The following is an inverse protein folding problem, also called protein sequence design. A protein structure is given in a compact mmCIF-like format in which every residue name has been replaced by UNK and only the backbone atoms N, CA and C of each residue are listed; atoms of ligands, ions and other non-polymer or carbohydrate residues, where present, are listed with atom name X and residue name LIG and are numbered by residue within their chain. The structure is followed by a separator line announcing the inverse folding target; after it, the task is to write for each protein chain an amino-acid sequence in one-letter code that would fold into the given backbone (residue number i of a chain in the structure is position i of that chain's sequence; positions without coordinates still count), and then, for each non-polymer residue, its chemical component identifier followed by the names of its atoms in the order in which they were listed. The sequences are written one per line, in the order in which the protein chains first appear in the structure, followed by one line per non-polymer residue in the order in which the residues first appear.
data_IF_937775642785
#
_entry.id   IF_937775642785
#
_cell.length_a   1.000
_cell.length_b   1.000
_cell.length_c   1.000
_cell.angle_alpha   90.00
_cell.angle_beta   90.00
_cell.angle_gamma   90.00
#
_symmetry.space_group_name_H-M   'P 1'
#
loop_
_entity.id
_entity.type
_entity.pdbx_description
1 polymer ?
#
# COMPACT_ATOMS: atom_id res chain seq x y z
N UNK A 1 12.39 -36.32 40.34
CA UNK A 1 11.57 -36.83 38.89
C UNK A 1 12.78 -37.54 38.14
N UNK A 2 12.70 -38.76 38.34
CA UNK A 2 14.28 -39.44 38.16
C UNK A 2 13.50 -39.82 36.17
N UNK A 3 14.56 -39.62 35.34
CA UNK A 3 14.39 -39.96 33.76
C UNK A 3 14.63 -41.98 33.86
N UNK A 4 13.57 -42.06 32.89
CA UNK A 4 13.88 -43.55 31.89
C UNK A 4 13.42 -42.92 30.34
N UNK A 5 14.83 -43.65 29.74
CA UNK A 5 14.48 -43.46 28.22
C UNK A 5 14.43 -45.18 28.20
N UNK A 6 13.42 -45.18 27.03
CA UNK A 6 13.45 -47.00 26.30
C UNK A 6 13.53 -47.00 25.02
N UNK A 7 14.85 -47.32 24.25
CA UNK A 7 14.93 -47.26 22.92
C UNK A 7 14.50 -48.55 21.77
N UNK A 8 13.40 -48.88 20.55
CA UNK A 8 14.42 -49.31 19.77
C UNK A 8 13.36 -49.26 18.60
N UNK A 9 13.41 -48.78 17.47
CA UNK A 9 12.62 -49.62 16.15
C UNK A 9 11.63 -49.75 15.71
N UNK A 10 11.33 -49.71 14.62
CA UNK A 10 11.19 -49.72 13.31
C UNK A 10 10.63 -48.67 12.16
N UNK A 11 11.18 -49.88 11.16
CA UNK A 11 10.99 -49.48 9.25
C UNK A 11 9.61 -49.53 8.91
N UNK A 12 9.76 -48.06 7.74
CA UNK A 12 8.96 -48.29 6.40
C UNK A 12 7.16 -47.81 6.25
N UNK A 13 7.37 -47.29 5.01
CA UNK A 13 6.48 -46.30 4.24
C UNK A 13 5.97 -45.07 3.79
N UNK A 14 6.39 -45.05 2.91
CA UNK A 14 6.21 -43.44 2.66
C UNK A 14 4.81 -43.23 2.29
N UNK A 15 4.68 -41.65 2.48
CA UNK A 15 3.52 -40.63 2.12
C UNK A 15 4.48 -39.66 1.80
N UNK A 16 5.25 -39.32 1.05
CA UNK A 16 5.76 -38.04 0.29
C UNK A 16 4.00 -37.39 -0.05
N UNK A 17 3.72 -36.92 1.08
CA UNK A 17 2.70 -35.72 0.94
C UNK A 17 2.98 -34.73 0.02
N UNK A 18 2.58 -34.67 -1.03
CA UNK A 18 2.84 -33.68 -2.53
C UNK A 18 1.97 -32.52 -1.71
N UNK A 19 3.43 -31.36 -0.87
CA UNK A 19 2.45 -29.95 -0.42
C UNK A 19 2.21 -29.50 -1.76
N UNK A 20 1.02 -29.46 -1.97
CA UNK A 20 0.45 -28.77 -3.48
C UNK A 20 1.22 -27.13 -2.89
N UNK A 21 2.04 -26.68 -3.40
CA UNK A 21 2.67 -25.53 -3.42
C UNK A 21 1.20 -24.92 -4.05
N UNK A 22 0.41 -24.00 -3.09
CA UNK A 22 -0.20 -22.44 -3.44
C UNK A 22 1.04 -22.15 -4.42
N UNK A 23 0.23 -21.61 -5.04
CA UNK A 23 1.01 -20.69 -6.26
C UNK A 23 1.36 -19.27 -5.12
N UNK A 24 2.48 -19.43 -4.36
CA UNK A 24 3.05 -17.78 -3.29
C UNK A 24 3.09 -16.79 -4.67
N UNK A 25 2.36 -15.61 -4.45
CA UNK A 25 2.37 -14.52 -4.65
C UNK A 25 3.67 -14.27 -5.11
N UNK A 26 4.16 -14.16 -6.46
CA UNK A 26 5.82 -13.75 -6.39
C UNK A 26 5.57 -12.42 -6.79
N UNK A 27 5.97 -11.60 -5.56
CA UNK A 27 6.29 -10.39 -5.21
C UNK A 27 7.35 -10.07 -6.41
N UNK A 28 6.91 -9.04 -7.48
CA UNK A 28 7.76 -8.36 -8.29
C UNK A 28 8.65 -7.14 -7.52
N UNK A 29 10.01 -7.46 -7.25
CA UNK A 29 10.62 -6.18 -7.18
C UNK A 29 10.16 -4.95 -7.59
N UNK A 30 9.75 -4.04 -6.90
CA UNK A 30 9.80 -2.60 -7.81
C UNK A 30 10.16 -1.58 -6.63
N UNK A 31 11.72 -1.05 -6.82
CA UNK A 31 12.01 0.34 -6.25
C UNK A 31 11.07 1.41 -6.63
N UNK A 32 10.50 1.57 -7.61
CA UNK A 32 9.52 2.82 -7.87
C UNK A 32 8.42 2.58 -7.08
N UNK A 33 7.59 1.64 -6.89
CA UNK A 33 6.34 1.18 -6.14
C UNK A 33 6.72 1.13 -5.05
N UNK A 34 7.79 0.60 -4.28
CA UNK A 34 8.53 1.02 -3.05
C UNK A 34 9.03 2.59 -2.37
N UNK A 35 9.13 3.42 -3.89
CA UNK A 35 9.37 5.09 -3.61
C UNK A 35 7.85 5.83 -3.65
N UNK A 36 7.16 4.81 -4.47
CA UNK A 36 5.89 6.06 -4.59
C UNK A 36 5.26 5.62 -2.72
N UNK A 37 5.26 4.16 -2.67
CA UNK A 37 4.58 3.99 -0.94
C UNK A 37 5.32 5.19 -0.09
N UNK A 38 6.61 5.49 0.01
CA UNK A 38 7.62 6.05 0.46
C UNK A 38 7.42 7.55 0.41
N UNK A 39 6.77 7.92 -0.88
CA UNK A 39 6.18 9.16 -0.89
C UNK A 39 4.80 9.93 -0.25
N UNK A 40 4.18 8.78 -0.17
CA UNK A 40 2.74 8.65 0.35
C UNK A 40 2.88 8.43 1.86
N UNK A 41 3.72 8.25 2.65
CA UNK A 41 4.48 7.91 3.93
C UNK A 41 4.50 9.52 4.40
N UNK A 42 5.52 9.95 3.81
CA UNK A 42 6.07 11.33 4.07
C UNK A 42 4.98 12.50 3.93
N UNK A 43 3.75 12.45 2.65
CA UNK A 43 2.74 13.28 2.83
C UNK A 43 1.68 12.86 3.76
N UNK A 44 0.97 11.55 4.29
CA UNK A 44 0.48 11.39 5.15
C UNK A 44 0.60 11.74 6.64
N UNK A 45 2.21 11.52 7.07
CA UNK A 45 2.65 11.87 8.04
C UNK A 45 3.23 13.66 8.40
N UNK A 46 3.49 14.15 7.03
CA UNK A 46 3.32 15.71 7.03
C UNK A 46 1.99 16.30 6.84
N UNK A 47 0.98 15.99 6.45
CA UNK A 47 -0.17 16.74 6.36
C UNK A 47 -0.49 16.68 7.48
N UNK A 48 -0.88 15.41 8.54
CA UNK A 48 -0.99 14.87 9.49
C UNK A 48 -0.50 15.38 10.83
N UNK A 49 0.75 16.29 10.38
CA UNK A 49 1.58 16.94 11.71
C UNK A 49 0.89 18.54 11.57
N UNK A 50 0.77 19.14 10.42
CA UNK A 50 0.02 20.09 9.99
C UNK A 50 -0.85 20.73 10.65
N UNK A 51 -2.03 19.51 10.46
CA UNK A 51 -2.82 19.71 11.69
C UNK A 51 -3.31 19.70 12.86
N UNK A 52 -2.35 18.25 13.22
CA UNK A 52 -1.79 17.97 14.84
C UNK A 52 -1.20 19.73 15.49
N UNK A 53 -0.97 20.44 14.59
CA UNK A 53 0.00 21.84 15.13
C UNK A 53 -1.14 22.93 15.07
N UNK A 54 -2.37 22.94 13.96
CA UNK A 54 -3.09 23.70 14.11
C UNK A 54 -4.09 23.46 15.06
N UNK A 55 -4.64 22.02 15.77
CA UNK A 55 -5.68 21.90 16.55
C UNK A 55 -4.46 22.18 17.98
N UNK A 56 -3.74 21.45 17.80
CA UNK A 56 -3.38 22.10 18.91
C UNK A 56 -3.29 23.38 19.69
N UNK A 57 -3.05 24.87 18.71
CA UNK A 57 -3.53 26.14 19.22
C UNK A 57 -4.61 26.40 18.91
N UNK A 58 -5.33 25.52 18.20
CA UNK A 58 -6.60 26.78 17.58
C UNK A 58 -6.65 27.83 16.70
N UNK A 59 -5.50 27.15 15.84
CA UNK A 59 -5.36 28.08 14.74
C UNK A 59 -6.03 27.35 13.14
N UNK A 60 -6.28 28.64 12.30
CA UNK A 60 -6.02 27.78 10.83
C UNK A 60 -4.94 27.05 10.48
N UNK A 61 -4.99 25.83 9.84
CA UNK A 61 -3.96 25.26 9.25
C UNK A 61 -3.11 25.58 7.92
N UNK A 62 -1.40 25.77 8.44
CA UNK A 62 -0.83 26.80 8.12
C UNK A 62 -0.84 25.84 6.45
N UNK A 63 -1.16 26.85 5.38
CA UNK A 63 -1.15 26.63 4.28
C UNK A 63 0.78 26.36 3.18
N UNK A 64 1.67 27.01 4.02
CA UNK A 64 3.19 26.46 3.66
C UNK A 64 3.22 25.15 4.16
N UNK A 65 2.58 24.61 5.52
CA UNK A 65 2.92 23.25 6.10
C UNK A 65 2.34 22.38 4.77
N UNK A 66 1.13 22.82 4.38
CA UNK A 66 0.39 21.95 3.89
C UNK A 66 0.77 21.81 2.26
N UNK A 67 1.50 22.89 1.51
CA UNK A 67 1.88 22.78 0.07
C UNK A 67 3.18 22.58 0.61
N UNK A 68 4.45 22.52 1.83
CA UNK A 68 5.43 21.86 1.81
C UNK A 68 5.45 20.47 2.23
N UNK A 69 4.25 19.65 2.48
CA UNK A 69 3.94 18.64 2.22
C UNK A 69 3.68 17.64 1.06
N UNK A 70 2.68 18.68 0.76
CA UNK A 70 2.66 18.54 -1.52
C UNK A 70 3.64 18.20 -2.22
N UNK A 71 4.86 19.12 -2.11
CA UNK A 71 5.96 19.88 -3.17
C UNK A 71 7.12 18.39 -2.21
N UNK A 72 6.97 17.87 -1.13
CA UNK A 72 8.15 16.75 -1.01
C UNK A 72 7.36 16.04 -1.25
N UNK A 73 5.98 15.54 -1.41
CA UNK A 73 5.23 14.56 -1.70
C UNK A 73 5.54 14.37 -3.32
N UNK A 74 5.11 14.98 -4.29
CA UNK A 74 5.08 15.39 -5.67
C UNK A 74 6.33 15.14 -6.24
N UNK A 75 7.71 15.54 -5.46
CA UNK A 75 8.94 15.52 -5.53
C UNK A 75 9.73 14.27 -5.80
N UNK A 76 9.25 13.36 -4.47
CA UNK A 76 9.96 12.02 -3.67
C UNK A 76 8.46 10.95 -4.91
N UNK A 77 8.10 11.35 -5.60
CA UNK A 77 6.94 10.70 -6.54
C UNK A 77 7.75 10.40 -7.88
N UNK A 78 7.76 11.98 -8.64
CA UNK A 78 8.60 12.04 -9.92
C UNK A 78 9.81 10.90 -9.72
N UNK A 79 10.52 11.26 -8.50
CA UNK A 79 12.00 10.80 -8.41
C UNK A 79 11.75 9.14 -8.34
N UNK A 80 10.65 8.29 -7.48
CA UNK A 80 10.11 7.11 -7.52
C UNK A 80 9.73 6.80 -9.19
N UNK A 81 8.58 7.39 -9.81
CA UNK A 81 8.75 6.94 -11.43
C UNK A 81 9.79 7.22 -12.33
N UNK A 82 10.77 8.05 -12.16
CA UNK A 82 12.15 8.66 -12.89
C UNK A 82 12.75 6.99 -12.87
N UNK A 83 12.74 6.24 -11.96
CA UNK A 83 14.03 5.29 -11.74
C UNK A 83 12.99 3.66 -12.76
N UNK A 84 11.83 4.22 -13.39
CA UNK A 84 11.37 3.06 -13.65
C UNK A 84 10.89 1.41 -13.26
N UNK A 85 9.95 0.32 -13.90
CA UNK A 85 9.59 -1.18 -12.80
C UNK A 85 8.60 -0.95 -12.05
N UNK A 86 8.12 0.51 -11.97
CA UNK A 86 6.73 0.32 -11.25
C UNK A 86 5.63 -0.79 -11.65
N UNK A 87 5.00 -1.30 -10.44
CA UNK A 87 3.93 -1.95 -10.83
C UNK A 87 2.91 -1.79 -11.64
N UNK A 88 2.60 -0.88 -11.60
CA UNK A 88 1.65 0.08 -12.57
C UNK A 88 1.88 1.59 -12.86
N UNK A 89 0.97 2.35 -13.61
CA UNK A 89 1.51 3.55 -13.52
C UNK A 89 0.26 4.38 -13.41
N UNK A 90 0.19 4.57 -11.97
CA UNK A 90 -1.01 5.14 -11.28
C UNK A 90 -0.62 6.41 -10.91
N UNK A 91 -0.63 7.78 -11.35
CA UNK A 91 -0.40 9.02 -11.39
C UNK A 91 -0.27 9.50 -9.97
N UNK A 92 0.39 10.21 -9.67
CA UNK A 92 0.51 11.01 -8.51
C UNK A 92 -0.59 11.68 -7.99
N UNK A 93 -1.59 11.95 -8.56
CA UNK A 93 -2.58 12.90 -8.00
C UNK A 93 -3.61 12.08 -7.47
N UNK A 94 -3.59 10.67 -8.38
CA UNK A 94 -4.47 9.55 -7.51
C UNK A 94 -4.45 8.97 -6.16
N UNK A 95 -2.70 9.12 -5.87
CA UNK A 95 -2.54 8.91 -4.47
C UNK A 95 -2.41 9.93 -3.30
N UNK A 96 -2.35 11.15 -4.32
CA UNK A 96 -2.30 12.79 -3.75
C UNK A 96 -3.72 12.58 -2.90
N UNK A 97 -4.93 12.50 -3.90
CA UNK A 97 -6.50 12.50 -3.36
C UNK A 97 -6.61 11.39 -2.08
N UNK A 98 -5.95 9.91 -2.31
CA UNK A 98 -6.50 8.66 -1.40
C UNK A 98 -6.04 9.75 0.18
N UNK A 99 -4.38 10.24 -0.14
CA UNK A 99 -3.71 10.96 1.22
C UNK A 99 -4.83 11.69 1.87
N UNK A 100 -5.14 12.74 0.73
CA UNK A 100 -6.04 13.87 1.12
C UNK A 100 -7.52 13.92 2.07
N UNK A 101 -7.92 12.78 1.10
CA UNK A 101 -9.22 12.57 2.01
C UNK A 101 -9.09 11.33 3.23
N UNK A 102 -7.95 10.46 3.50
CA UNK A 102 -7.66 10.43 4.39
C UNK A 102 -7.73 11.27 5.69
N UNK A 103 -6.47 12.23 5.70
CA UNK A 103 -6.22 13.34 6.56
C UNK A 103 -7.61 13.95 6.47
N UNK A 104 -8.60 13.91 5.92
CA UNK A 104 -9.97 15.13 6.10
C UNK A 104 -10.42 14.32 7.13
N UNK A 105 -10.89 12.72 6.90
CA UNK A 105 -11.49 12.28 7.59
C UNK A 105 -11.26 11.84 9.06
N UNK A 106 -9.67 11.39 9.15
CA UNK A 106 -9.16 11.46 10.21
C UNK A 106 -9.18 12.81 11.25
N UNK A 107 -9.45 13.84 10.54
CA UNK A 107 -9.16 15.14 11.18
C UNK A 107 -10.82 15.37 11.52
N UNK A 108 -11.31 15.22 10.89
CA UNK A 108 -13.06 15.41 10.96
C UNK A 108 -13.38 14.54 12.13
N UNK A 109 -12.84 13.36 12.15
CA UNK A 109 -13.79 12.34 13.24
C UNK A 109 -12.39 12.93 14.91
N UNK A 110 -11.57 13.08 14.57
CA UNK A 110 -11.20 13.70 16.14
C UNK A 110 -11.25 14.84 16.55
N UNK A 111 -11.86 15.52 15.76
CA UNK A 111 -11.92 16.98 16.07
C UNK A 111 -13.91 17.16 16.34
N UNK A 112 -14.43 16.00 16.20
CA UNK A 112 -15.59 15.97 16.71
C UNK A 112 -16.57 16.31 15.77
N UNK A 113 -16.15 15.88 14.33
CA UNK A 113 -17.34 16.82 13.11
C UNK A 113 -16.93 17.35 12.50
N UNK A 114 -15.97 18.53 13.79
CA UNK A 114 -16.45 20.05 12.43
C UNK A 114 -15.35 20.60 11.48
N UNK A 115 -14.09 19.30 11.10
CA UNK A 115 -13.12 19.14 10.04
C UNK A 115 -12.70 20.51 10.77
N UNK A 116 -12.56 21.14 11.51
CA UNK A 116 -11.77 22.84 11.44
C UNK A 116 -10.99 22.61 12.82
N UNK A 117 -9.51 22.92 12.49
CA UNK A 117 -9.14 22.87 14.39
C UNK A 117 -9.34 23.70 15.06
N UNK A 118 -10.24 23.27 16.05
CA UNK A 118 -10.17 24.16 17.71
C UNK A 118 -8.97 23.42 18.69
N UNK A 119 -8.99 24.48 19.09
CA UNK A 119 -8.00 24.35 20.40
C UNK A 119 -8.07 23.31 21.38
N UNK A 120 -6.96 22.15 21.17
CA UNK A 120 -7.06 20.94 22.03
C UNK A 120 -5.18 20.25 22.24
N UNK A 121 -5.06 20.07 23.29
CA UNK A 121 -3.70 19.01 23.25
C UNK A 121 -3.92 17.38 23.13
N UNK A 122 -4.84 17.31 23.04
CA UNK A 122 -4.97 15.60 23.13
C UNK A 122 -5.35 15.61 21.70
N UNK A 123 -6.65 15.90 21.14
CA UNK A 123 -6.87 15.79 19.69
C UNK A 123 -5.69 16.45 18.63
N UNK A 124 -4.85 17.35 19.13
CA UNK A 124 -3.76 17.50 18.37
C UNK A 124 -2.74 16.25 18.32
N UNK A 125 -2.67 15.48 19.35
CA UNK A 125 -1.51 14.18 19.97
C UNK A 125 -2.09 13.06 19.06
N UNK A 126 -3.48 13.07 18.86
CA UNK A 126 -3.99 11.53 18.51
C UNK A 126 -3.73 11.47 16.77
N UNK A 127 -4.34 12.98 16.17
CA UNK A 127 -4.06 13.35 14.86
C UNK A 127 -2.70 12.50 14.17
N UNK A 128 -1.79 13.69 15.64
CA UNK A 128 -0.12 13.37 15.51
C UNK A 128 0.17 11.63 15.89
N UNK A 129 -0.54 10.95 16.57
CA UNK A 129 -0.56 9.65 16.57
C UNK A 129 -0.95 8.49 15.30
N UNK A 130 -2.25 8.58 14.78
CA UNK A 130 -2.76 8.46 13.60
C UNK A 130 -1.87 8.37 12.57
N UNK A 131 -1.30 9.98 12.03
CA UNK A 131 -0.18 10.23 10.85
C UNK A 131 1.18 9.45 11.16
N UNK A 132 1.72 9.27 11.78
CA UNK A 132 2.49 8.70 12.67
C UNK A 132 2.74 7.12 12.07
N UNK A 133 1.29 6.51 12.45
CA UNK A 133 0.54 4.93 11.96
C UNK A 133 0.45 4.83 10.57
N UNK A 134 0.34 5.90 10.54
CA UNK A 134 -0.50 5.68 8.34
C UNK A 134 1.15 5.70 7.80
N UNK A 135 2.29 6.81 8.18
CA UNK A 135 3.81 6.80 7.54
C UNK A 135 4.27 5.55 7.79
N UNK A 136 4.00 4.80 9.25
CA UNK A 136 4.75 3.37 9.43
C UNK A 136 4.34 2.29 8.75
N UNK A 137 3.28 2.05 8.53
CA UNK A 137 2.96 1.14 7.62
C UNK A 137 2.74 1.07 5.83
N UNK A 138 2.80 2.79 5.75
CA UNK A 138 3.40 2.79 4.04
C UNK A 138 4.85 2.56 4.34
N UNK A 139 5.45 2.88 5.00
CA UNK A 139 6.73 2.38 4.87
C UNK A 139 7.27 1.41 5.26
N UNK A 140 6.59 0.29 5.81
CA UNK A 140 6.62 -0.96 5.65
C UNK A 140 6.18 -2.00 4.55
N UNK A 141 5.08 -1.42 3.59
CA UNK A 141 4.63 -1.80 2.50
C UNK A 141 5.67 -1.45 1.49
N UNK A 142 6.28 0.33 1.83
CA UNK A 142 7.24 0.32 0.22
C UNK A 142 8.33 -0.71 0.76
N UNK A 143 8.83 -0.91 2.02
CA UNK A 143 9.79 -1.63 2.30
C UNK A 143 9.85 -3.33 1.57
N UNK A 144 8.57 -3.67 1.71
CA UNK A 144 8.26 -5.03 1.27
C UNK A 144 8.35 -5.16 -0.50
N UNK A 145 7.46 -3.95 -1.02
CA UNK A 145 7.67 -4.06 -2.45
C UNK A 145 8.75 -3.63 -3.11
N UNK A 146 10.18 -2.89 -2.49
CA UNK A 146 11.63 -2.44 -2.60
C UNK A 146 12.28 -3.56 -2.74
N UNK A 147 11.56 -4.83 -2.04
CA UNK A 147 12.32 -6.24 -1.73
C UNK A 147 12.05 -7.22 -2.55
N UNK A 148 10.72 -7.05 -2.43
CA UNK A 148 10.06 -8.47 -3.48
C UNK A 148 9.87 -9.52 -2.10
N UNK A 149 9.83 -8.84 -0.68
CA UNK A 149 9.35 -9.74 0.00
C UNK A 149 7.78 -9.17 0.78
N UNK A 150 7.65 -10.38 1.58
CA UNK A 150 6.31 -10.60 2.10
C UNK A 150 6.11 -9.47 3.15
N UNK A 151 4.79 -8.83 3.68
CA UNK A 151 4.53 -7.58 3.90
C UNK A 151 5.52 -8.38 5.51
N UNK A 152 6.54 -7.46 6.25
CA UNK A 152 7.08 -7.94 7.76
C UNK A 152 5.82 -7.44 8.75
N UNK A 153 5.35 -8.51 9.08
CA UNK A 153 4.40 -8.30 10.75
C UNK A 153 5.07 -7.67 11.58
N UNK A 154 6.46 -8.20 12.16
CA UNK A 154 7.53 -7.20 12.96
C UNK A 154 7.53 -5.54 12.85
N UNK A 155 7.39 -5.76 11.29
CA UNK A 155 7.57 -3.89 10.78
C UNK A 155 5.81 -3.15 11.32
N UNK A 156 4.66 -3.78 10.92
CA UNK A 156 3.40 -3.96 10.99
C UNK A 156 3.23 -3.44 12.15
N UNK A 157 3.52 -5.06 13.29
CA UNK A 157 3.42 -4.78 14.52
C UNK A 157 4.40 -3.42 15.25
N UNK A 158 5.50 -3.16 15.31
CA UNK A 158 5.80 -2.00 15.40
C UNK A 158 5.15 -0.54 15.36
N UNK A 159 4.35 -0.18 14.13
CA UNK A 159 3.61 0.60 13.73
C UNK A 159 2.49 0.59 14.99
N UNK A 160 2.02 -0.89 15.07
CA UNK A 160 0.37 -1.02 15.96
C UNK A 160 1.41 -0.55 17.37
N UNK A 161 2.13 -1.02 17.50
CA UNK A 161 2.72 -0.52 19.05
C UNK A 161 2.76 0.66 19.37
N UNK A 162 3.23 1.63 19.01
CA UNK A 162 4.10 2.75 18.75
C UNK A 162 2.47 3.72 18.60
N UNK A 163 1.29 3.45 17.64
CA UNK A 163 0.39 3.92 17.82
C UNK A 163 -0.47 3.92 18.96
N UNK A 164 -0.37 2.79 19.96
CA UNK A 164 -1.30 2.45 21.23
C UNK A 164 -0.63 3.26 22.10
N UNK A 165 0.90 3.43 21.90
CA UNK A 165 1.59 3.64 23.23
C UNK A 165 1.76 5.33 23.05
N UNK A 166 1.45 5.78 22.14
CA UNK A 166 1.07 7.30 21.41
C UNK A 166 -0.34 8.13 21.75
N UNK A 167 -1.24 6.97 21.69
CA UNK A 167 -2.69 6.98 21.83
C UNK A 167 -2.75 7.62 23.10
N UNK A 168 -2.78 6.09 23.88
CA UNK A 168 -2.48 6.63 25.34
C UNK A 168 -1.64 7.86 26.26
N UNK A 169 -0.86 8.35 25.41
CA UNK A 169 -0.25 9.19 26.11
C UNK A 169 -0.81 10.59 25.42
N UNK A 170 -1.77 10.54 24.52
CA UNK A 170 -2.70 11.37 23.78
C UNK A 170 -3.93 11.71 24.30
N UNK A 171 -4.47 10.60 25.34
CA UNK A 171 -5.75 10.69 25.71
C UNK A 171 -6.04 10.98 27.33
N UNK A 172 -4.70 10.75 27.63
CA UNK A 172 -4.28 10.61 29.11
C UNK A 172 -3.80 12.60 29.59
N UNK A 173 -3.69 12.78 28.20
CA UNK A 173 -3.54 14.51 28.00
C UNK A 173 -4.77 15.17 28.56
N UNK A 174 -5.92 14.93 28.75
CA UNK A 174 -7.30 15.46 28.74
C UNK A 174 -7.68 16.44 27.78
N UNK A 175 -9.10 16.65 27.91
CA UNK A 175 -9.68 18.00 26.73
C UNK A 175 -9.51 17.66 25.25
N UNK A 176 -9.81 16.31 25.22
CA UNK A 176 -10.01 15.74 23.55
C UNK A 176 -11.06 16.72 23.53
N UNK A 177 -11.67 16.94 22.23
CA UNK A 177 -12.34 17.72 21.67
C UNK A 177 -13.85 16.92 21.61
N UNK A 178 -13.39 15.10 21.53
CA UNK A 178 -14.56 14.52 21.54
C UNK A 178 -13.91 13.24 21.81
N UNK A 179 -14.33 12.24 22.22
CA UNK A 179 -13.93 10.99 22.93
C UNK A 179 -14.55 9.50 21.31
N UNK A 180 -13.13 9.81 20.92
CA UNK A 180 -12.88 8.79 19.41
C UNK A 180 -12.28 7.65 20.08
N UNK A 181 -13.12 6.15 20.16
CA UNK A 181 -11.97 4.98 20.12
C UNK A 181 -11.11 4.67 19.40
N UNK A 182 -9.59 4.13 20.13
CA UNK A 182 -8.52 3.30 19.35
C UNK A 182 -8.22 2.84 18.39
N UNK A 183 -9.67 1.87 18.55
CA UNK A 183 -9.47 0.61 17.15
C UNK A 183 -10.08 1.75 16.27
N UNK A 184 -10.91 2.30 16.27
CA UNK A 184 -11.59 2.96 15.05
C UNK A 184 -10.58 3.79 14.14
N UNK A 185 -9.63 4.55 14.95
CA UNK A 185 -8.79 5.45 14.22
C UNK A 185 -7.94 4.32 13.78
N UNK A 186 -7.63 3.62 14.42
CA UNK A 186 -6.53 2.70 14.28
C UNK A 186 -6.71 1.74 12.70
N UNK A 187 -8.73 1.21 12.80
CA UNK A 187 -8.96 0.48 11.86
C UNK A 187 -8.91 1.25 10.57
N UNK A 188 -9.01 2.74 10.55
CA UNK A 188 -9.22 3.81 9.53
C UNK A 188 -8.09 3.89 8.95
N UNK A 189 -6.95 3.94 9.39
CA UNK A 189 -5.36 4.26 9.48
C UNK A 189 -4.58 2.80 8.40
N UNK A 190 -5.12 1.65 8.77
CA UNK A 190 -4.82 0.44 8.44
C UNK A 190 -5.58 0.37 6.78
N UNK A 191 -6.98 0.31 7.04
CA UNK A 191 -7.74 0.07 5.68
C UNK A 191 -6.95 1.60 4.43
N UNK A 192 -6.61 2.57 4.96
CA UNK A 192 -6.03 3.16 4.09
C UNK A 192 -4.48 3.32 3.45
N UNK A 193 -3.63 2.73 4.79
CA UNK A 193 -2.62 1.85 4.32
C UNK A 193 -2.62 0.95 2.98
N UNK A 194 -3.45 -0.16 3.76
CA UNK A 194 -3.82 -0.92 2.41
C UNK A 194 -4.31 -0.35 1.06
N UNK A 195 -5.17 0.47 1.05
CA UNK A 195 -5.80 0.90 -0.43
C UNK A 195 -4.86 1.80 -0.56
N UNK A 196 -4.11 2.37 -0.20
CA UNK A 196 -2.94 2.96 -1.18
C UNK A 196 -1.86 1.97 -1.39
N UNK A 197 -1.53 0.85 -1.08
CA UNK A 197 -0.54 -0.04 -1.45
C UNK A 197 -1.35 -1.06 -1.89
N UNK A 198 -2.86 -1.27 -2.52
CA UNK A 198 -3.44 -2.24 -2.97
C UNK A 198 -3.75 -1.14 -4.56
N UNK A 199 -4.15 -0.21 -4.79
CA UNK A 199 -3.53 0.92 -5.48
C UNK A 199 -2.43 0.97 -6.78
N UNK A 200 -1.39 1.31 -5.94
CA UNK A 200 0.05 1.07 -6.55
C UNK A 200 0.60 -0.69 -6.89
N UNK A 201 0.13 -1.33 -6.41
CA UNK A 201 0.51 -2.67 -6.60
C UNK A 201 -0.62 -3.69 -7.23
N UNK A 202 -2.08 -3.00 -7.74
CA UNK A 202 -2.77 -3.52 -8.81
C UNK A 202 -1.85 -3.71 -9.86
N UNK A 203 -1.94 -5.09 -10.37
CA UNK A 203 -1.41 -5.26 -11.75
C UNK A 203 -2.07 -4.51 -12.66
N UNK A 204 -1.66 -3.53 -13.46
CA UNK A 204 -2.03 -2.37 -14.09
C UNK A 204 -2.54 -3.68 -15.53
N UNK A 205 -3.48 -2.93 -16.41
CA UNK A 205 -4.46 -3.88 -17.08
C UNK A 205 -3.25 -4.59 -18.23
N UNK A 206 -3.41 -5.97 -18.04
CA UNK A 206 -2.26 -6.96 -18.66
C UNK A 206 -2.81 -6.32 -20.44
N UNK A 207 -2.05 -5.54 -20.84
CA UNK A 207 -2.34 -5.57 -22.47
C UNK A 207 -1.52 -6.94 -22.91
N UNK A 208 -3.16 -7.78 -23.21
CA UNK A 208 -2.83 -8.98 -24.26
C UNK A 208 -2.48 -8.50 -25.47
N UNK A 209 -1.18 -8.28 -25.70
CA UNK A 209 -1.01 -8.18 -27.61
C UNK A 209 -1.06 -9.32 -27.62
N UNK A 210 -2.59 -9.06 -28.69
CA UNK A 210 -2.80 -10.47 -29.35
C UNK A 210 -1.98 -10.10 -31.08
N UNK A 211 -0.59 -10.64 -30.56
CA UNK A 211 -0.29 -10.96 -32.27
C UNK A 211 -0.70 -12.29 -33.33
N UNK A 212 -1.35 -11.02 -34.26
CA UNK A 212 -2.04 -11.83 -35.23
C UNK A 212 -0.57 -12.02 -36.39
N UNK A 213 -0.48 -13.07 -35.97
CA UNK A 213 0.42 -13.91 -37.20
C UNK A 213 -0.45 -14.26 -38.68
N UNK A 214 -0.02 -13.61 -39.78
CA UNK A 214 -0.84 -13.92 -40.92
C UNK A 214 -0.26 -15.43 -41.39
N UNK A 215 -1.18 -16.41 -41.04
CA UNK A 215 -1.14 -17.66 -41.77
C UNK A 215 -0.57 -17.16 -43.21
N UNK A 216 0.36 -17.95 -43.69
CA UNK A 216 0.92 -18.02 -45.15
C UNK A 216 0.15 -19.34 -45.72
N UNK A 217 -0.76 -19.14 -46.22
CA UNK A 217 -1.52 -20.02 -47.16
C UNK A 217 -0.85 -20.78 -48.21
N UNK A 218 -0.09 -21.78 -48.03
CA UNK A 218 0.37 -22.87 -49.12
C UNK A 218 -0.31 -23.79 -50.31
N UNK A 219 -1.21 -23.16 -51.23
CA UNK A 219 -2.07 -23.89 -51.72
C UNK A 219 -1.21 -24.79 -52.69
N UNK A 220 -1.16 -26.16 -52.68
CA UNK A 220 -0.14 -27.10 -53.25
C UNK A 220 -1.26 -27.97 -54.36
N UNK A 221 -1.30 -27.53 -55.93
CA UNK A 221 -2.32 -27.98 -56.65
C UNK A 221 -1.20 -28.73 -57.44
N UNK A 222 -1.69 -30.11 -57.27
CA UNK A 222 -1.01 -31.71 -58.07
C UNK A 222 -1.84 -31.80 -59.61
N UNK A 223 -0.89 -31.90 -60.75
CA UNK A 223 -1.39 -31.76 -61.41
C UNK A 223 -2.16 -32.54 -62.79
N UNK A 224 -2.42 -32.53 -63.41
CA UNK A 224 -2.60 -33.08 -65.02
C UNK A 224 -4.11 -34.05 -65.82
N UNK A 225 -4.01 -34.53 -66.69
CA UNK A 225 -3.74 -33.97 -68.08
C UNK A 225 -4.44 -33.69 -68.80
N UNK A 226 -3.87 -33.11 -70.40
CA UNK A 226 -4.59 -32.51 -71.20
C UNK A 226 -6.21 -33.03 -72.01
N UNK A 227 -5.96 -32.22 -73.53
CA UNK A 227 -6.75 -32.71 -74.10
C UNK A 227 -8.41 -32.21 -74.30
N UNK A 228 -9.07 -31.23 -75.54
CA UNK A 228 -8.49 -30.59 -76.55
C UNK A 228 -9.84 -29.75 -77.41
N UNK A 229 -9.34 -29.00 -78.27
CA UNK A 229 -10.09 -28.65 -79.49
C UNK A 229 -11.36 -27.98 -79.41
N UNK A 230 -10.88 -26.53 -79.46
CA UNK A 230 -11.24 -25.44 -80.67
C UNK A 230 -13.38 -25.69 -81.38
N UNK A 231 -13.62 -24.88 -81.78
CA UNK A 231 -14.36 -23.87 -81.83
C UNK A 231 -16.12 -23.74 -82.46
N UNK A 232 -17.10 -22.89 -82.02
CA UNK A 232 -17.65 -22.39 -83.02
C UNK A 232 -18.30 -21.06 -82.11
#
# INVERSE_FOLDING_TARGET
MTVQRLKLAGVAIGCFAFLAAAPGVAFAQSKCTGGELKASSKKAGGKAKCWAKATGKGLAVDGTCLSGAEGKFSASYAKAVGKGGCVNTTDAGTIETKVDNFITDLVTEINGGTGTPTASKCSSKEIGAAGKKAGGLLKCYSKAASKALPLDSACTGKAVSKFGASWTKATAAGGCLTTVDQGTIETKVDNFAADVNSELTAAGPTTTTTTTTPGSTTTTTMGGPCCGINPT
#
